data_IF_841950009700
#
_entry.id   IF_841950009700
#
_cell.length_a   1.000
_cell.length_b   1.000
_cell.length_c   1.000
_cell.angle_alpha   90.00
_cell.angle_beta   90.00
_cell.angle_gamma   90.00
#
_symmetry.space_group_name_H-M   'P 1'
#
loop_
_entity.id
_entity.type
_entity.pdbx_description
1 polymer ?
#
# COMPACT_ATOMS: atom_id res chain seq x y z
N UNK A 1 -27.02 -4.86 56.92
CA UNK A 1 -25.77 -5.22 57.53
C UNK A 1 -24.90 -5.45 56.79
N UNK A 2 -23.64 -4.68 56.72
CA UNK A 2 -22.77 -4.73 55.50
C UNK A 2 -21.45 -4.94 56.33
N UNK A 3 -20.27 -6.04 56.00
CA UNK A 3 -19.44 -6.39 56.36
C UNK A 3 -18.64 -6.31 55.03
N UNK A 4 -16.92 -5.60 55.46
CA UNK A 4 -16.34 -5.02 54.66
C UNK A 4 -15.24 -6.33 54.94
N UNK A 5 -14.36 -7.01 53.83
CA UNK A 5 -13.03 -7.31 53.91
C UNK A 5 -11.81 -6.90 52.77
N UNK A 6 -10.91 -6.20 52.93
CA UNK A 6 -9.99 -5.73 52.05
C UNK A 6 -9.81 -6.74 51.13
N UNK A 7 -8.71 -5.90 49.81
CA UNK A 7 -7.94 -6.06 49.04
C UNK A 7 -6.74 -6.57 49.26
N UNK A 8 -6.02 -7.46 48.90
CA UNK A 8 -4.55 -7.75 49.38
C UNK A 8 -3.94 -7.73 47.65
N UNK A 9 -2.90 -6.56 47.41
CA UNK A 9 -1.91 -5.99 46.55
C UNK A 9 -1.16 -7.29 46.29
N UNK A 10 -0.67 -7.32 44.76
CA UNK A 10 0.65 -8.27 44.43
C UNK A 10 1.15 -7.13 43.58
N UNK A 11 2.33 -6.71 43.95
CA UNK A 11 3.41 -6.51 43.88
C UNK A 11 4.70 -7.52 42.44
N UNK A 12 4.43 -7.63 41.63
CA UNK A 12 5.56 -7.48 40.31
C UNK A 12 7.10 -7.35 40.59
N UNK A 13 7.75 -7.60 41.43
CA UNK A 13 9.36 -6.89 40.98
C UNK A 13 9.92 -7.36 39.55
N UNK A 14 10.40 -6.08 39.19
CA UNK A 14 11.39 -6.03 37.97
C UNK A 14 12.68 -6.38 38.26
N UNK A 15 13.59 -7.23 37.80
CA UNK A 15 14.69 -8.03 37.81
C UNK A 15 15.53 -7.27 36.63
N UNK A 16 16.41 -6.00 36.99
CA UNK A 16 17.34 -5.47 35.98
C UNK A 16 18.51 -6.56 35.45
N UNK A 17 19.08 -6.16 34.63
CA UNK A 17 20.19 -7.36 34.44
C UNK A 17 21.29 -6.37 35.07
N UNK A 18 22.39 -7.29 35.36
CA UNK A 18 23.71 -7.08 36.16
C UNK A 18 24.67 -7.90 35.03
N UNK A 19 25.28 -6.37 34.99
CA UNK A 19 26.26 -6.48 33.74
C UNK A 19 27.54 -7.02 34.81
N UNK A 20 28.16 -8.26 34.80
CA UNK A 20 30.16 -8.58 35.00
C UNK A 20 30.71 -8.79 34.30
N UNK A 21 31.95 -8.20 34.37
CA UNK A 21 33.16 -8.28 33.91
C UNK A 21 34.21 -9.42 34.79
N UNK A 22 35.29 -9.69 34.32
CA UNK A 22 36.60 -9.39 33.52
C UNK A 22 37.19 -10.71 33.11
N UNK A 23 38.15 -10.84 32.27
CA UNK A 23 39.91 -11.69 32.04
C UNK A 23 40.08 -11.86 30.85
N UNK A 24 40.77 -11.40 29.66
CA UNK A 24 42.34 -10.75 29.85
C UNK A 24 42.66 -12.18 29.12
N UNK A 25 43.29 -12.09 27.98
CA UNK A 25 44.56 -12.77 27.44
C UNK A 25 44.77 -11.51 26.01
N UNK A 26 46.41 -11.74 26.33
CA UNK A 26 47.22 -10.29 25.53
C UNK A 26 47.51 -10.78 24.19
N UNK A 27 48.13 -9.12 23.55
CA UNK A 27 48.25 -8.80 22.14
C UNK A 27 48.80 -9.56 21.30
N UNK A 28 48.50 -9.49 20.03
CA UNK A 28 49.67 -10.16 19.00
C UNK A 28 49.51 -8.91 17.71
N UNK A 29 50.96 -8.34 18.05
CA UNK A 29 51.39 -7.22 17.23
C UNK A 29 51.05 -7.72 16.12
N UNK A 30 50.67 -7.25 14.49
CA UNK A 30 50.95 -6.93 13.70
C UNK A 30 51.37 -5.58 13.24
N UNK A 31 51.78 -4.93 13.03
CA UNK A 31 52.28 -3.11 12.53
C UNK A 31 52.04 -3.29 11.08
N UNK A 32 50.96 -2.17 10.37
CA UNK A 32 50.57 -1.37 10.04
C UNK A 32 50.91 0.31 9.71
N UNK A 33 51.89 0.86 9.34
CA UNK A 33 52.19 1.76 9.68
C UNK A 33 51.04 2.93 8.93
N UNK A 34 50.51 4.23 9.56
CA UNK A 34 49.94 4.93 9.16
C UNK A 34 50.21 6.36 10.06
N UNK A 35 50.31 7.27 9.29
CA UNK A 35 51.02 8.70 9.93
C UNK A 35 49.80 9.46 10.54
N UNK A 36 50.35 10.30 11.91
CA UNK A 36 49.74 10.91 12.26
C UNK A 36 49.41 12.25 11.94
N UNK A 37 48.67 12.71 11.68
CA UNK A 37 48.28 14.06 11.45
C UNK A 37 47.44 14.63 12.52
N UNK A 38 47.44 15.49 12.99
CA UNK A 38 47.27 16.42 14.56
C UNK A 38 45.33 16.22 14.40
N UNK A 39 44.89 16.11 15.49
CA UNK A 39 43.76 16.24 16.11
C UNK A 39 43.63 17.21 16.66
N UNK A 40 43.01 18.31 16.22
CA UNK A 40 42.18 19.64 16.97
C UNK A 40 40.89 19.64 16.94
N UNK A 41 40.22 19.46 17.95
CA UNK A 41 39.01 20.07 18.70
C UNK A 41 37.54 20.14 18.03
N UNK A 42 36.98 18.93 17.91
CA UNK A 42 35.68 18.89 17.83
C UNK A 42 34.80 20.55 18.63
N UNK A 43 35.19 21.62 17.80
CA UNK A 43 33.86 22.65 18.20
C UNK A 43 32.09 22.48 17.13
N UNK A 44 30.95 22.70 18.03
CA UNK A 44 29.71 22.74 17.61
C UNK A 44 29.75 24.24 17.42
N UNK A 45 29.93 24.33 15.81
CA UNK A 45 29.01 25.70 15.47
C UNK A 45 27.77 25.51 14.21
N UNK A 46 26.46 26.24 15.14
CA UNK A 46 25.68 26.22 14.14
C UNK A 46 25.57 27.43 13.38
N UNK A 47 25.57 27.58 12.16
CA UNK A 47 25.74 28.44 11.32
C UNK A 47 24.15 28.51 10.67
N UNK A 48 23.18 29.61 11.35
CA UNK A 48 22.07 30.17 10.55
C UNK A 48 22.84 31.37 9.30
N UNK A 49 22.35 31.29 7.95
CA UNK A 49 23.00 31.91 7.27
C UNK A 49 22.09 32.39 7.10
N UNK A 50 22.00 34.16 6.95
CA UNK A 50 21.39 35.41 6.21
C UNK A 50 21.10 35.05 5.04
N UNK A 51 19.77 35.66 5.12
CA UNK A 51 18.93 35.87 3.29
C UNK A 51 19.98 37.21 2.94
N UNK A 52 20.13 37.42 1.70
CA UNK A 52 19.72 38.16 0.62
C UNK A 52 19.43 37.73 -0.89
N UNK A 53 18.55 38.31 -1.60
CA UNK A 53 17.53 37.45 -2.77
C UNK A 53 17.99 37.67 -4.02
N UNK A 54 18.24 36.88 -5.11
CA UNK A 54 18.95 36.68 -6.52
C UNK A 54 17.54 36.78 -6.49
N UNK A 55 16.68 37.69 -7.23
CA UNK A 55 15.79 37.71 -8.60
C UNK A 55 16.12 37.06 -9.98
N UNK A 56 15.96 35.82 -10.20
CA UNK A 56 15.78 35.74 -11.49
C UNK A 56 15.00 35.00 -12.13
N UNK A 57 14.01 35.81 -12.71
CA UNK A 57 12.44 35.93 -13.56
C UNK A 57 12.74 34.59 -14.39
N UNK A 58 12.14 33.88 -14.21
CA UNK A 58 12.27 32.55 -15.29
C UNK A 58 10.80 32.35 -15.46
N UNK A 59 10.26 32.77 -16.98
CA UNK A 59 8.89 32.61 -17.17
C UNK A 59 8.63 31.40 -17.75
N UNK A 60 7.39 30.97 -16.78
CA UNK A 60 6.72 29.67 -17.29
C UNK A 60 6.69 28.98 -18.70
N UNK A 61 6.97 28.08 -19.10
CA UNK A 61 6.38 27.72 -20.03
C UNK A 61 5.58 26.48 -20.02
N UNK A 62 4.53 26.20 -19.77
CA UNK A 62 3.36 24.89 -19.09
C UNK A 62 3.95 23.66 -20.39
N UNK A 63 4.91 23.02 -19.71
CA UNK A 63 5.07 21.85 -20.80
C UNK A 63 3.64 21.15 -20.32
N UNK A 64 2.50 20.14 -21.05
CA UNK A 64 1.90 19.50 -21.10
C UNK A 64 2.62 17.89 -20.47
N UNK A 65 2.27 17.44 -19.47
CA UNK A 65 2.72 16.12 -19.04
C UNK A 65 1.92 15.46 -19.91
N UNK A 66 2.32 14.81 -20.83
CA UNK A 66 1.94 13.03 -21.16
C UNK A 66 1.58 11.92 -20.52
N UNK A 67 0.36 11.75 -19.63
CA UNK A 67 0.02 10.74 -18.80
C UNK A 67 0.49 9.54 -19.37
N UNK A 68 1.57 9.07 -19.13
CA UNK A 68 1.91 7.36 -19.63
C UNK A 68 1.15 6.96 -18.69
N UNK A 69 -0.47 6.81 -19.20
CA UNK A 69 -1.53 5.52 -18.78
C UNK A 69 -0.77 4.02 -19.09
N UNK A 70 0.26 3.01 -18.34
CA UNK A 70 0.08 1.82 -18.96
C UNK A 70 -1.17 1.20 -18.60
N UNK A 71 -2.00 1.31 -19.86
CA UNK A 71 -2.87 0.02 -19.89
C UNK A 71 -3.07 -0.94 -19.43
N UNK A 72 -3.53 -1.40 -18.95
CA UNK A 72 -3.57 -3.55 -18.65
C UNK A 72 -3.78 -3.77 -20.01
N UNK A 73 -2.83 -4.20 -20.41
CA UNK A 73 -3.17 -4.82 -21.95
C UNK A 73 -3.63 -6.70 -21.68
N UNK A 74 -5.09 -6.70 -21.98
CA UNK A 74 -5.79 -7.69 -22.21
C UNK A 74 -5.56 -8.22 -23.54
N UNK A 75 -4.38 -9.20 -23.89
CA UNK A 75 -4.15 -9.73 -24.70
C UNK A 75 -5.59 -10.54 -25.53
N UNK A 76 -6.30 -10.22 -26.66
CA UNK A 76 -6.66 -11.22 -27.00
C UNK A 76 -6.19 -12.61 -27.48
N UNK A 77 -6.16 -13.95 -27.10
CA UNK A 77 -5.79 -15.17 -27.21
C UNK A 77 -6.67 -15.94 -27.87
N UNK A 78 -6.85 -16.81 -28.85
CA UNK A 78 -7.34 -17.96 -29.15
C UNK A 78 -7.51 -19.13 -27.63
N UNK A 79 -8.62 -19.32 -27.68
CA UNK A 79 -8.56 -20.45 -26.98
C UNK A 79 -8.12 -21.80 -26.57
N UNK A 80 -6.75 -21.13 -25.68
CA UNK A 80 -5.97 -21.86 -25.03
C UNK A 80 -6.33 -22.48 -23.76
N UNK A 81 -6.64 -23.77 -23.51
CA UNK A 81 -7.00 -24.40 -21.64
C UNK A 81 -5.60 -23.43 -21.00
N UNK A 82 -6.39 -22.43 -19.99
CA UNK A 82 -5.22 -22.38 -19.07
C UNK A 82 -4.39 -23.20 -18.58
N UNK A 83 -3.55 -23.13 -18.92
CA UNK A 83 -2.42 -23.87 -18.39
C UNK A 83 -1.62 -23.63 -17.31
N UNK A 84 -2.48 -23.87 -15.27
CA UNK A 84 -1.99 -23.66 -14.55
C UNK A 84 -2.69 -24.59 -13.87
N UNK A 85 -2.72 -24.43 -12.06
CA UNK A 85 -3.20 -24.99 -10.90
C UNK A 85 -4.70 -24.45 -11.22
N UNK A 86 -5.85 -25.10 -10.91
CA UNK A 86 -7.12 -24.13 -11.23
C UNK A 86 -7.33 -23.57 -9.87
N UNK A 87 -7.38 -22.36 -9.58
CA UNK A 87 -7.62 -21.80 -8.42
C UNK A 87 -9.36 -21.82 -8.06
N UNK A 88 -9.60 -22.68 -7.21
CA UNK A 88 -11.51 -22.31 -6.99
C UNK A 88 -11.90 -21.37 -6.01
N UNK A 89 -12.68 -20.22 -5.90
CA UNK A 89 -12.92 -19.61 -5.14
C UNK A 89 -14.08 -19.74 -4.90
N UNK A 90 -14.98 -20.03 -5.29
CA UNK A 90 -16.67 -20.66 -5.37
C UNK A 90 -16.77 -20.61 -3.95
N UNK A 91 -17.84 -20.27 -3.55
CA UNK A 91 -18.65 -19.65 -2.24
C UNK A 91 -17.39 -18.71 -1.78
N UNK A 92 -16.85 -18.36 -1.78
CA UNK A 92 -15.59 -17.25 -1.02
C UNK A 92 -16.24 -15.66 -1.52
N UNK A 93 -16.67 -14.82 -0.28
CA UNK A 93 -16.99 -13.41 -0.68
C UNK A 93 -15.24 -12.10 -0.78
N UNK A 94 -15.72 -11.55 -2.18
CA UNK A 94 -14.40 -10.68 -1.60
C UNK A 94 -14.64 -9.21 -1.90
N UNK A 95 -14.51 -8.37 -0.85
CA UNK A 95 -14.71 -6.79 -0.84
C UNK A 95 -13.68 -6.12 -1.65
N UNK A 96 -13.47 -5.59 -2.60
CA UNK A 96 -12.68 -4.60 -2.51
C UNK A 96 -12.16 -3.38 -2.91
N UNK A 97 -11.69 -2.70 -1.86
CA UNK A 97 -11.56 -1.13 -1.84
C UNK A 97 -10.64 -1.20 -3.04
N UNK A 98 -11.24 0.21 -3.79
CA UNK A 98 -10.42 0.57 -4.46
C UNK A 98 -10.69 0.84 -6.01
N UNK A 99 -12.31 -0.23 -6.18
CA UNK A 99 -12.37 -0.05 -7.45
C UNK A 99 -13.11 1.31 -8.10
N UNK A 100 -12.01 1.74 -9.37
CA UNK A 100 -12.72 3.28 -9.49
C UNK A 100 -12.94 3.43 -10.69
N UNK A 101 -12.29 2.77 -11.94
CA UNK A 101 -12.23 2.48 -13.66
C UNK A 101 -12.02 0.92 -13.63
N UNK A 102 -12.38 0.73 -15.37
CA UNK A 102 -11.98 -0.33 -15.75
C UNK A 102 -10.59 -0.92 -15.83
N UNK A 103 -9.93 0.63 -16.19
CA UNK A 103 -8.00 0.31 -15.56
C UNK A 103 -7.88 0.13 -14.58
N UNK A 104 -8.03 0.36 -13.71
CA UNK A 104 -7.72 -0.34 -12.41
C UNK A 104 -7.45 -0.91 -11.63
N UNK A 105 -6.38 -1.45 -10.92
CA UNK A 105 -5.88 -2.34 -10.50
C UNK A 105 -6.90 -3.28 -9.60
N UNK A 106 -7.88 -2.56 -8.90
CA UNK A 106 -9.06 -3.29 -8.10
C UNK A 106 -10.10 -3.64 -9.63
N UNK A 107 -10.25 -3.53 -10.72
CA UNK A 107 -10.63 -4.41 -11.26
C UNK A 107 -10.31 -5.27 -11.87
N UNK A 108 -8.70 -5.23 -12.43
CA UNK A 108 -8.10 -6.31 -12.39
C UNK A 108 -8.43 -8.04 -11.39
N UNK A 109 -8.38 -7.14 -10.33
CA UNK A 109 -8.14 -8.09 -8.77
C UNK A 109 -9.61 -8.63 -9.07
N UNK A 110 -10.75 -7.74 -9.11
CA UNK A 110 -12.10 -7.94 -8.78
C UNK A 110 -12.43 -9.64 -10.26
N UNK A 111 -12.07 -9.01 -11.43
CA UNK A 111 -11.95 -10.02 -12.78
C UNK A 111 -11.37 -11.59 -12.63
N UNK A 112 -10.25 -10.75 -11.97
CA UNK A 112 -9.10 -12.30 -11.66
C UNK A 112 -10.29 -13.19 -10.24
N UNK A 113 -10.54 -12.62 -9.54
CA UNK A 113 -11.44 -13.54 -8.79
C UNK A 113 -12.65 -13.87 -8.89
N UNK A 114 -13.22 -12.88 -9.08
CA UNK A 114 -14.68 -13.50 -10.36
C UNK A 114 -14.65 -14.53 -11.62
N UNK A 115 -13.61 -15.00 -11.97
CA UNK A 115 -12.98 -15.77 -12.77
C UNK A 115 -13.00 -17.01 -12.06
N UNK A 116 -12.09 -16.96 -10.75
CA UNK A 116 -12.39 -18.10 -10.08
C UNK A 116 -13.25 -18.73 -9.08
N UNK A 117 -14.52 -18.10 -9.00
CA UNK A 117 -15.73 -18.13 -8.63
C UNK A 117 -16.13 -17.02 -7.58
N UNK A 118 -15.66 -16.46 -7.39
CA UNK A 118 -15.33 -15.30 -6.02
C UNK A 118 -17.02 -14.13 -6.06
N UNK A 119 -17.54 -14.36 -5.55
CA UNK A 119 -18.92 -13.14 -4.80
C UNK A 119 -18.16 -11.90 -4.77
N UNK A 120 -18.44 -11.17 -5.72
CA UNK A 120 -17.63 -9.50 -5.69
C UNK A 120 -18.36 -8.49 -5.11
N UNK A 121 -18.10 -8.27 -4.09
CA UNK A 121 -18.20 -6.77 -3.13
C UNK A 121 -17.34 -5.36 -3.42
N UNK A 122 -17.67 -4.57 -3.67
CA UNK A 122 -16.71 -3.34 -3.94
C UNK A 122 -17.40 -1.82 -3.20
N UNK A 123 -16.53 -0.82 -4.22
CA UNK A 123 -17.14 0.49 -3.52
C UNK A 123 -17.44 1.62 -4.32
N UNK A 124 -18.51 2.85 -4.02
CA UNK A 124 -19.38 3.85 -4.49
C UNK A 124 -18.88 4.08 -5.66
N UNK A 125 -17.33 4.24 -6.67
CA UNK A 125 -16.74 4.93 -7.11
C UNK A 125 -17.43 4.88 -8.56
N UNK A 126 -18.21 4.45 -9.39
CA UNK A 126 -18.67 4.01 -10.78
C UNK A 126 -20.19 3.16 -10.34
N UNK A 127 -21.12 2.93 -9.67
CA UNK A 127 -22.28 2.56 -9.71
C UNK A 127 -23.20 3.28 -10.74
N UNK A 128 -23.70 4.63 -11.57
CA UNK A 128 -23.93 5.26 -11.88
C UNK A 128 -23.30 4.40 -13.65
N UNK A 129 -22.27 3.95 -13.60
CA UNK A 129 -21.00 4.11 -14.55
C UNK A 129 -21.46 2.21 -15.35
N UNK A 130 -21.54 2.08 -14.43
CA UNK A 130 -21.98 0.17 -14.43
C UNK A 130 -23.16 -0.10 -14.71
N UNK A 131 -24.48 0.55 -14.10
CA UNK A 131 -25.41 0.32 -14.44
C UNK A 131 -25.98 0.92 -15.81
N UNK A 132 -24.95 2.01 -16.31
CA UNK A 132 -25.23 2.56 -17.85
C UNK A 132 -24.45 1.24 -18.58
N UNK A 133 -24.03 0.53 -18.54
CA UNK A 133 -23.40 -0.32 -19.41
C UNK A 133 -22.16 -0.24 -19.96
N UNK A 134 -21.63 0.96 -19.29
CA UNK A 134 -20.04 1.83 -19.79
C UNK A 134 -19.08 0.43 -19.53
N UNK A 135 -19.06 -0.68 -18.85
CA UNK A 135 -18.01 -1.62 -18.18
C UNK A 135 -18.42 -3.03 -19.27
N UNK A 136 -19.62 -3.24 -20.22
CA UNK A 136 -20.34 -4.66 -20.40
C UNK A 136 -18.57 -5.49 -20.84
N UNK A 137 -18.22 -4.99 -21.49
CA UNK A 137 -16.87 -5.19 -22.65
C UNK A 137 -15.97 -5.39 -21.53
N UNK A 138 -15.61 -4.68 -20.94
CA UNK A 138 -14.42 -4.96 -19.84
C UNK A 138 -14.75 -6.30 -18.50
N UNK A 139 -16.19 -6.09 -18.23
CA UNK A 139 -16.72 -7.22 -17.23
C UNK A 139 -16.85 -8.70 -17.94
N UNK A 140 -16.76 -8.93 -19.17
CA UNK A 140 -16.39 -10.28 -19.84
C UNK A 140 -15.72 -11.25 -19.24
N UNK A 141 -16.07 -12.25 -18.83
CA UNK A 141 -14.97 -13.21 -18.44
C UNK A 141 -14.43 -14.24 -19.46
N UNK A 142 -13.58 -14.60 -19.32
CA UNK A 142 -13.38 -16.42 -20.13
C UNK A 142 -14.36 -16.91 -20.62
N UNK A 143 -15.33 -17.42 -20.09
CA UNK A 143 -16.24 -17.81 -19.99
C UNK A 143 -17.37 -16.90 -20.84
N UNK A 144 -17.35 -15.95 -21.18
CA UNK A 144 -18.52 -14.99 -21.59
C UNK A 144 -19.38 -14.84 -21.19
N UNK A 145 -19.37 -15.06 -19.60
CA UNK A 145 -20.35 -14.36 -18.77
C UNK A 145 -19.74 -12.86 -18.31
N UNK A 146 -20.37 -12.15 -17.65
CA UNK A 146 -19.77 -10.86 -17.02
C UNK A 146 -20.11 -11.40 -15.69
N UNK A 147 -18.79 -10.77 -15.59
CA UNK A 147 -18.81 -10.34 -14.18
C UNK A 147 -19.83 -9.30 -13.07
N UNK A 148 -20.30 -9.87 -12.76
CA UNK A 148 -21.58 -9.34 -11.48
C UNK A 148 -21.10 -8.86 -10.34
N UNK A 149 -21.03 -7.44 -10.30
CA UNK A 149 -20.72 -6.96 -8.64
C UNK A 149 -22.32 -7.24 -7.83
N UNK A 150 -21.84 -8.21 -7.20
CA UNK A 150 -23.31 -8.28 -6.25
C UNK A 150 -23.57 -6.68 -5.59
N UNK A 151 -22.68 -6.42 -4.87
CA UNK A 151 -23.08 -4.83 -3.93
C UNK A 151 -22.19 -4.40 -3.71
N UNK A 152 -22.76 -3.07 -4.16
CA UNK A 152 -21.82 -1.94 -3.69
C UNK A 152 -22.02 -1.04 -2.56
N UNK A 153 -20.95 -0.55 -2.03
CA UNK A 153 -20.48 -0.18 -0.53
C UNK A 153 -20.50 1.88 -0.55
N UNK A 154 -20.85 2.76 0.10
CA UNK A 154 -20.39 3.79 -0.27
C UNK A 154 -19.38 3.70 1.04
N UNK A 155 -18.10 4.02 0.96
CA UNK A 155 -17.45 3.75 1.87
C UNK A 155 -15.66 5.13 1.87
N UNK A 156 -15.29 5.63 2.74
CA UNK A 156 -14.76 6.63 2.91
C UNK A 156 -13.64 5.92 3.98
N UNK A 157 -12.33 5.65 3.59
CA UNK A 157 -11.45 4.78 4.34
C UNK A 157 -11.41 6.11 5.02
N UNK A 158 -10.87 7.17 4.96
CA UNK A 158 -10.22 8.06 5.91
C UNK A 158 -11.09 8.03 7.13
N UNK A 159 -12.25 7.67 7.74
CA UNK A 159 -12.75 7.79 8.75
C UNK A 159 -13.36 6.50 9.09
N UNK A 160 -12.83 6.36 10.57
CA UNK A 160 -13.14 4.92 10.79
C UNK A 160 -14.61 5.23 11.54
N UNK A 161 -15.14 6.24 12.30
CA UNK A 161 -16.62 5.93 12.97
C UNK A 161 -17.20 7.71 12.19
N UNK A 162 -18.66 7.34 12.39
CA UNK A 162 -19.62 8.64 12.17
C UNK A 162 -18.50 9.94 12.75
N UNK A 163 -18.25 9.76 14.22
CA UNK A 163 -17.97 10.85 14.75
C UNK A 163 -16.44 11.36 14.68
N UNK A 164 -15.80 11.22 13.79
CA UNK A 164 -14.30 11.21 13.59
C UNK A 164 -14.26 12.27 12.08
N UNK A 165 -15.92 12.29 11.82
CA UNK A 165 -16.21 13.09 10.48
C UNK A 165 -15.98 14.64 10.34
N UNK A 166 -15.53 15.43 10.13
CA UNK A 166 -15.63 16.97 10.64
C UNK A 166 -16.77 17.37 10.04
N UNK A 167 -17.68 18.16 10.52
CA UNK A 167 -19.07 19.00 10.04
C UNK A 167 -18.75 19.33 8.45
N UNK A 168 -18.05 20.10 8.16
CA UNK A 168 -17.80 20.68 6.85
C UNK A 168 -17.65 19.62 5.69
N UNK A 169 -17.02 18.07 6.16
CA UNK A 169 -17.19 17.27 5.55
C UNK A 169 -18.53 16.33 5.47
N UNK A 170 -19.37 16.64 6.10
CA UNK A 170 -20.80 15.84 6.66
C UNK A 170 -21.55 16.71 5.60
N UNK A 171 -21.28 18.20 5.77
CA UNK A 171 -22.50 19.07 4.94
C UNK A 171 -21.57 19.05 3.41
N UNK A 172 -20.69 18.14 2.86
CA UNK A 172 -19.75 18.42 1.39
C UNK A 172 -21.10 17.71 0.45
N UNK A 173 -21.12 18.49 -0.53
CA UNK A 173 -21.75 16.76 -2.05
C UNK A 173 -21.77 15.89 -2.04
N UNK A 174 -20.56 15.80 -1.79
CA UNK A 174 -20.51 14.47 -2.33
C UNK A 174 -20.45 12.82 -1.44
N UNK A 175 -21.43 13.77 -0.01
CA UNK A 175 -21.51 12.70 1.12
C UNK A 175 -23.46 13.10 1.11
N UNK A 176 -23.45 14.22 0.62
CA UNK A 176 -25.05 14.70 0.71
C UNK A 176 -26.21 13.50 0.40
N UNK A 177 -25.51 12.53 -0.77
CA UNK A 177 -26.83 11.11 -0.87
C UNK A 177 -26.25 9.89 -1.04
N UNK A 178 -25.51 10.04 -0.08
CA UNK A 178 -24.94 8.60 0.44
C UNK A 178 -24.93 8.24 2.28
N UNK A 179 -25.91 7.29 2.74
CA UNK A 179 -25.17 7.21 4.52
C UNK A 179 -24.38 5.66 4.49
N UNK A 180 -24.17 5.82 5.42
CA UNK A 180 -23.32 4.60 6.14
C UNK A 180 -21.75 3.99 5.01
N UNK A 181 -20.90 5.92 5.68
CA UNK A 181 -19.63 5.11 4.51
C UNK A 181 -18.92 5.58 5.43
N UNK A 182 -19.02 5.35 6.56
CA UNK A 182 -17.57 5.44 7.38
C UNK A 182 -16.99 3.99 7.39
N UNK A 183 -15.31 3.57 7.46
CA UNK A 183 -15.46 2.50 7.96
C UNK A 183 -16.24 0.88 8.99
N UNK A 184 -16.51 1.69 9.58
CA UNK A 184 -17.98 1.20 11.08
C UNK A 184 -19.12 0.72 10.40
N UNK A 185 -19.33 1.98 9.53
CA UNK A 185 -20.98 1.84 9.00
C UNK A 185 -20.71 0.76 7.88
N UNK A 186 -19.74 0.75 7.17
CA UNK A 186 -19.68 -0.05 6.15
C UNK A 186 -19.49 -1.51 6.20
N UNK A 187 -18.37 -1.72 7.87
CA UNK A 187 -18.72 -2.75 8.19
C UNK A 187 -20.06 -3.48 8.75
N UNK A 188 -20.42 -2.70 9.75
CA UNK A 188 -22.04 -3.30 10.10
C UNK A 188 -22.89 -3.46 8.98
N UNK A 189 -22.99 -2.88 7.80
CA UNK A 189 -23.47 -3.30 7.00
C UNK A 189 -23.33 -4.23 6.26
N UNK A 190 -22.36 -4.49 5.61
CA UNK A 190 -21.87 -6.19 5.19
C UNK A 190 -22.11 -7.14 6.22
N UNK A 191 -21.68 -6.79 7.40
CA UNK A 191 -21.79 -8.05 8.24
C UNK A 191 -24.01 -8.27 8.60
N UNK A 192 -24.36 -7.02 8.42
CA UNK A 192 -26.08 -7.32 7.85
C UNK A 192 -26.57 -7.72 7.16
N UNK A 193 -25.80 -7.87 5.95
CA UNK A 193 -26.30 -8.22 4.39
C UNK A 193 -25.71 -9.63 4.29
N UNK A 194 -24.40 -10.17 4.56
CA UNK A 194 -23.91 -10.98 4.35
C UNK A 194 -23.17 -11.89 5.80
N UNK A 195 -23.24 -11.44 6.37
CA UNK A 195 -22.28 -11.64 7.85
C UNK A 195 -20.82 -11.55 8.19
N UNK A 196 -20.11 -12.44 7.01
CA UNK A 196 -18.84 -12.65 7.18
C UNK A 196 -17.96 -12.40 5.32
N UNK A 197 -16.97 -12.03 5.16
CA UNK A 197 -16.42 -12.20 4.03
C UNK A 197 -15.10 -12.90 4.34
N UNK A 198 -14.57 -13.25 3.07
CA UNK A 198 -13.66 -14.39 3.63
C UNK A 198 -12.05 -13.72 2.66
N UNK A 199 -12.49 -12.11 1.67
CA UNK A 199 -11.36 -11.80 0.76
C UNK A 199 -11.63 -10.11 1.32
N UNK A 200 -10.45 -9.50 1.66
CA UNK A 200 -10.36 -8.15 2.18
C UNK A 200 -9.25 -7.02 1.09
N UNK A 201 -9.59 -6.59 -0.13
CA UNK A 201 -8.37 -5.80 -1.03
C UNK A 201 -8.36 -4.91 -0.65
N UNK A 202 -7.41 -4.04 -0.75
CA UNK A 202 -7.37 -2.28 -0.95
C UNK A 202 -6.14 -2.38 -2.19
N UNK A 203 -6.74 -1.65 -3.00
CA UNK A 203 -5.96 -1.86 -4.01
C UNK A 203 -5.92 0.34 -4.74
N UNK A 204 -6.38 0.97 -4.09
CA UNK A 204 -6.20 2.97 -3.94
C UNK A 204 -6.24 3.02 -3.06
N UNK A 205 -5.05 4.07 -2.99
CA UNK A 205 -4.70 4.34 -2.07
C UNK A 205 -3.78 5.83 -2.61
N UNK A 206 -4.89 7.03 -2.45
CA UNK A 206 -4.44 8.26 -3.20
C UNK A 206 -3.95 9.43 -1.94
N UNK A 207 -2.72 10.25 -1.55
CA UNK A 207 -2.89 11.25 -0.71
C UNK A 207 -2.77 12.22 -1.91
N UNK A 208 -3.27 13.61 -0.86
CA UNK A 208 -3.46 14.73 -1.20
C UNK A 208 -2.62 15.58 -1.98
N UNK A 209 -1.14 15.39 -1.86
CA UNK A 209 0.29 15.88 -2.40
C UNK A 209 0.82 15.00 -3.32
N UNK A 210 0.65 13.87 -3.55
CA UNK A 210 1.43 12.90 -4.37
C UNK A 210 2.31 13.58 -5.25
N UNK A 211 1.82 14.51 -6.00
CA UNK A 211 2.55 15.60 -6.98
C UNK A 211 3.83 15.99 -6.82
N UNK A 212 4.15 16.75 -5.26
CA UNK A 212 5.13 17.04 -5.21
C UNK A 212 6.14 16.55 -4.52
N UNK A 213 7.79 17.16 -4.68
CA UNK A 213 9.05 16.41 -3.92
C UNK A 213 8.38 16.48 -2.41
N UNK A 214 9.24 15.30 -1.77
CA UNK A 214 9.03 14.80 -0.28
C UNK A 214 9.81 15.95 0.18
N UNK A 215 10.46 16.48 0.18
CA UNK A 215 11.21 17.56 0.53
C UNK A 215 9.74 18.57 0.74
N UNK A 216 8.92 19.10 -0.48
CA UNK A 216 8.11 20.03 -0.63
C UNK A 216 6.59 19.66 -0.06
N UNK A 217 6.42 18.33 0.76
CA UNK A 217 5.58 17.97 0.82
C UNK A 217 5.04 18.35 2.47
N UNK A 218 4.26 18.61 2.70
CA UNK A 218 3.40 19.34 4.04
C UNK A 218 3.15 17.96 5.15
N UNK A 219 3.61 18.37 6.46
CA UNK A 219 3.29 17.32 7.14
C UNK A 219 2.02 16.88 7.03
N UNK A 220 0.67 17.44 6.79
CA UNK A 220 -0.26 17.11 6.57
C UNK A 220 -0.79 16.57 5.12
N UNK A 221 -0.18 16.50 4.53
CA UNK A 221 0.37 15.76 2.98
C UNK A 221 0.86 14.25 3.45
N UNK A 222 2.25 14.25 4.07
CA UNK A 222 2.65 13.24 4.46
C UNK A 222 1.78 12.25 5.35
N UNK A 223 1.06 12.80 6.11
CA UNK A 223 0.36 12.23 7.37
C UNK A 223 -0.90 11.59 6.34
N UNK A 224 -1.63 12.29 5.55
CA UNK A 224 -2.58 11.80 4.93
C UNK A 224 -2.66 10.37 4.05
N UNK A 225 -1.23 10.61 3.12
CA UNK A 225 -0.60 9.45 2.40
C UNK A 225 -0.68 7.85 3.47
N UNK A 226 0.01 8.33 4.24
CA UNK A 226 0.35 7.16 5.26
C UNK A 226 -0.92 6.72 5.69
N UNK A 227 -2.06 7.69 6.03
CA UNK A 227 -3.00 6.86 6.62
C UNK A 227 -4.15 6.12 5.66
N UNK A 228 -4.06 6.94 4.01
CA UNK A 228 -4.70 6.05 2.94
C UNK A 228 -4.12 4.89 2.50
N UNK A 229 -2.85 4.67 3.27
CA UNK A 229 -1.95 3.08 2.61
C UNK A 229 -1.82 2.18 3.82
N UNK A 230 -3.03 2.34 4.36
CA UNK A 230 -3.09 1.44 5.59
C UNK A 230 -4.61 0.00 5.28
N UNK A 231 -3.96 -1.03 6.22
CA UNK A 231 -5.52 -2.08 6.57
C UNK A 231 -6.16 -2.83 5.54
N UNK A 232 -5.71 -4.05 4.92
CA UNK A 232 -6.02 -5.09 4.29
C UNK A 232 -5.39 -6.42 4.34
N UNK A 233 -6.19 -7.53 4.17
CA UNK A 233 -5.65 -9.13 3.77
C UNK A 233 -4.96 -8.80 2.75
N UNK A 234 -4.92 -8.20 1.86
CA UNK A 234 -4.48 -8.49 0.53
C UNK A 234 -4.08 -6.62 -0.11
N UNK A 235 -2.89 -6.13 -0.30
CA UNK A 235 -2.75 -4.35 -0.61
C UNK A 235 -2.07 -4.38 -1.59
N UNK A 236 -1.61 -3.29 -2.26
CA UNK A 236 -0.84 -3.01 -3.19
C UNK A 236 0.49 -2.23 -2.75
N UNK A 237 1.50 -2.42 -2.85
CA UNK A 237 2.48 -1.64 -2.94
C UNK A 237 3.68 -1.33 -4.25
N UNK A 238 4.23 -0.69 -4.20
CA UNK A 238 5.39 0.03 -5.44
C UNK A 238 6.69 -0.18 -4.89
N UNK A 239 8.01 -0.11 -5.94
CA UNK A 239 9.36 -0.59 -5.47
C UNK A 239 9.94 1.00 -4.57
N UNK A 240 8.71 2.01 -5.19
CA UNK A 240 9.47 3.07 -4.40
C UNK A 240 9.51 2.88 -2.58
N UNK A 241 8.91 2.10 -2.29
CA UNK A 241 8.96 1.79 -0.86
C UNK A 241 10.38 1.22 -0.45
N UNK A 242 11.45 0.57 -1.26
CA UNK A 242 12.30 0.25 -1.09
C UNK A 242 13.89 0.69 -2.19
N UNK A 243 13.20 1.77 -2.89
CA UNK A 243 14.16 2.14 -3.63
C UNK A 243 13.69 3.84 -4.07
N UNK A 244 14.35 4.48 -4.25
CA UNK A 244 14.35 5.87 -4.34
C UNK A 244 13.58 5.88 -6.01
N UNK A 245 12.62 6.78 -7.07
CA UNK A 245 12.02 6.79 -7.66
C UNK A 245 11.23 7.82 -8.06
N UNK A 246 11.95 8.87 -8.96
CA UNK A 246 11.73 10.27 -9.42
C UNK A 246 10.57 10.42 -9.72
N UNK A 247 9.88 11.73 -9.01
CA UNK A 247 8.66 11.89 -9.38
C UNK A 247 7.22 11.22 -8.44
N UNK A 248 7.69 9.78 -7.90
CA UNK A 248 7.58 9.13 -6.63
C UNK A 248 7.04 10.08 -5.57
N UNK A 249 6.59 11.20 -5.56
CA UNK A 249 6.39 12.32 -4.39
C UNK A 249 5.36 12.24 -3.70
N UNK A 250 4.97 13.30 -2.56
CA UNK A 250 4.31 13.47 -1.93
C UNK A 250 3.80 12.66 -0.50
N UNK A 251 5.09 11.88 -0.50
CA UNK A 251 5.23 10.79 0.91
C UNK A 251 4.42 9.55 0.76
N UNK A 252 4.24 9.18 -0.84
CA UNK A 252 3.95 7.79 -0.95
C UNK A 252 4.86 6.73 -0.79
N UNK A 253 6.23 6.93 -1.11
CA UNK A 253 7.24 5.90 -0.95
C UNK A 253 7.52 5.66 0.65
N UNK A 254 7.33 6.44 1.75
CA UNK A 254 7.56 6.33 2.77
C UNK A 254 6.17 5.60 2.98
N UNK A 255 5.07 5.89 2.64
CA UNK A 255 3.72 5.04 2.68
C UNK A 255 3.35 3.57 2.20
N UNK A 256 4.32 3.50 1.33
CA UNK A 256 4.40 1.93 1.12
C UNK A 256 5.63 1.49 1.83
N UNK A 257 6.12 2.08 1.97
CA UNK A 257 7.38 1.38 3.57
C UNK A 257 6.28 1.00 4.53
N UNK A 258 5.84 1.49 4.73
CA UNK A 258 4.93 2.01 5.73
C UNK A 258 4.21 0.44 5.59
N UNK A 259 3.42 0.37 4.52
CA UNK A 259 2.13 -0.57 4.57
C UNK A 259 2.88 -1.96 4.43
N UNK A 260 4.03 -2.26 3.96
CA UNK A 260 4.91 -3.43 3.93
C UNK A 260 5.26 -3.61 5.53
N UNK A 261 5.71 -2.94 5.81
CA UNK A 261 6.42 -3.12 7.81
C UNK A 261 4.57 -3.73 8.31
N UNK A 262 3.43 -3.18 8.35
CA UNK A 262 2.58 -3.02 8.67
C UNK A 262 1.61 -4.12 8.49
N UNK A 263 1.79 -4.92 6.69
CA UNK A 263 1.63 -6.13 6.26
C UNK A 263 2.81 -7.28 7.62
N UNK A 264 3.07 -7.42 7.49
CA UNK A 264 4.61 -8.27 8.40
C UNK A 264 3.70 -8.14 9.89
N UNK A 265 3.73 -6.58 10.53
CA UNK A 265 2.55 -6.87 11.78
C UNK A 265 1.38 -7.56 11.72
N UNK A 266 0.56 -6.86 10.86
CA UNK A 266 -0.65 -7.82 11.04
C UNK A 266 -0.75 -9.13 10.77
N UNK A 267 0.54 -9.70 9.68
CA UNK A 267 0.22 -10.94 8.73
C UNK A 267 0.56 -12.10 10.56
N UNK A 268 1.34 -11.65 11.66
CA UNK A 268 2.04 -12.11 12.78
C UNK A 268 0.80 -12.01 13.88
N UNK A 269 0.08 -11.00 13.96
CA UNK A 269 -1.14 -10.57 14.64
C UNK A 269 -2.10 -11.27 14.49
N UNK A 270 -2.86 -11.12 13.29
CA UNK A 270 -4.07 -11.48 12.83
C UNK A 270 -4.16 -13.02 12.72
N UNK A 271 -2.98 -13.61 12.24
CA UNK A 271 -2.43 -14.70 11.92
C UNK A 271 -3.09 -15.67 13.33
N UNK A 272 -1.95 -15.16 14.32
CA UNK A 272 -2.23 -15.88 15.17
C UNK A 272 -3.79 -15.83 16.15
N UNK A 273 -4.02 -14.64 16.13
CA UNK A 273 -5.53 -14.45 16.74
C UNK A 273 -6.83 -14.93 15.51
N UNK A 274 -6.54 -14.94 14.54
CA UNK A 274 -8.14 -14.80 13.55
C UNK A 274 -7.27 -16.16 12.62
N UNK A 275 -6.11 -16.32 12.50
CA UNK A 275 -5.66 -17.23 11.32
C UNK A 275 -6.20 -16.63 10.05
N UNK A 276 -5.89 -15.80 10.01
CA UNK A 276 -5.80 -14.44 8.79
C UNK A 276 -4.55 -14.21 7.71
N UNK A 277 -4.81 -14.45 6.59
CA UNK A 277 -3.09 -14.39 6.07
C UNK A 277 -3.36 -13.02 5.44
N UNK A 278 -2.15 -12.49 5.33
CA UNK A 278 -1.83 -10.50 4.77
C UNK A 278 -0.65 -11.02 4.49
N UNK A 279 -1.27 -9.93 2.81
CA UNK A 279 0.35 -10.22 1.91
C UNK A 279 0.05 -9.12 0.83
N UNK A 280 1.09 -8.65 0.24
CA UNK A 280 1.15 -7.07 -0.51
C UNK A 280 2.12 -7.76 -1.63
N UNK A 281 1.49 -6.64 -2.38
CA UNK A 281 1.47 -7.13 -4.26
C UNK A 281 2.47 -5.78 -4.87
N UNK A 282 3.63 -5.95 -5.63
CA UNK A 282 4.18 -4.98 -6.30
C UNK A 282 3.48 -5.27 -7.95
N UNK A 283 3.49 -4.36 -8.65
CA UNK A 283 2.62 -4.35 -9.92
C UNK A 283 2.95 -4.00 -11.20
N UNK A 284 2.57 -4.99 -12.46
CA UNK A 284 2.19 -5.00 -13.39
C UNK A 284 1.19 -6.00 -14.02
N UNK A 285 1.03 -7.49 -13.19
CA UNK A 285 -0.15 -8.66 -13.41
C UNK A 285 -0.56 -8.80 -12.03
N UNK A 286 -1.27 -7.69 -11.65
CA UNK A 286 -1.72 -7.98 -10.70
C UNK A 286 -3.18 -9.09 -9.64
N UNK A 287 -3.83 -8.94 -11.06
CA UNK A 287 -5.34 -9.55 -10.95
C UNK A 287 -5.26 -11.49 -10.58
N UNK A 288 -4.04 -12.34 -11.47
CA UNK A 288 -3.87 -13.56 -11.43
C UNK A 288 -2.76 -13.83 -10.09
N UNK A 289 -2.10 -12.85 -9.34
CA UNK A 289 -1.65 -13.05 -8.41
C UNK A 289 -2.32 -12.81 -7.31
N UNK A 290 -3.31 -11.90 -7.22
CA UNK A 290 -4.02 -12.05 -5.94
C UNK A 290 -4.91 -12.72 -5.93
N UNK A 291 -5.73 -13.62 -7.11
CA UNK A 291 -6.21 -15.11 -7.05
C UNK A 291 -5.33 -15.80 -6.27
N UNK A 292 -4.26 -16.08 -6.45
CA UNK A 292 -3.40 -16.87 -6.35
C UNK A 292 -3.31 -16.64 -5.21
N UNK A 293 -3.03 -15.42 -4.52
CA UNK A 293 -2.49 -15.35 -2.96
C UNK A 293 -3.86 -15.32 -2.03
N UNK A 294 -4.93 -15.23 -2.64
CA UNK A 294 -6.58 -15.51 -1.85
C UNK A 294 -6.90 -16.72 -2.09
N UNK A 295 -6.21 -17.51 -2.79
CA UNK A 295 -6.29 -19.01 -2.50
C UNK A 295 -5.95 -19.84 -1.74
N UNK A 296 -6.60 -21.12 -1.59
CA UNK A 296 -5.58 -22.19 -0.61
C UNK A 296 -4.70 -22.74 -1.11
N UNK A 297 -4.20 -22.31 -2.46
CA UNK A 297 -2.68 -22.50 -1.93
C UNK A 297 -1.69 -21.92 -2.10
N UNK A 298 -2.29 -20.77 -1.46
CA UNK A 298 -1.03 -19.93 -1.34
C UNK A 298 -1.44 -19.82 1.10
N UNK A 299 -2.01 -21.32 1.25
CA UNK A 299 -2.02 -21.33 2.31
C UNK A 299 -1.10 -21.04 3.13
N UNK A 300 0.20 -21.48 3.31
CA UNK A 300 1.37 -20.87 3.86
C UNK A 300 2.14 -19.88 3.19
N UNK A 301 1.66 -18.88 2.60
CA UNK A 301 2.33 -17.61 2.56
C UNK A 301 0.99 -16.50 3.23
N UNK A 302 2.09 -15.74 4.19
CA UNK A 302 1.56 -14.43 5.09
C UNK A 302 2.74 -13.86 5.44
N UNK A 303 2.70 -12.08 5.40
CA UNK A 303 3.40 -11.29 5.50
C UNK A 303 4.42 -11.14 4.30
N UNK A 304 4.04 -11.36 3.33
CA UNK A 304 5.14 -11.50 2.44
C UNK A 304 4.67 -10.41 0.99
N UNK A 305 5.71 -9.52 0.86
CA UNK A 305 5.63 -8.73 -0.59
C UNK A 305 6.24 -9.36 -1.54
N UNK A 306 4.92 -9.26 -2.82
CA UNK A 306 5.13 -10.59 -3.67
C UNK A 306 5.73 -9.35 -4.80
N UNK A 307 6.30 -9.29 -5.42
CA UNK A 307 6.48 -8.46 -6.91
C UNK A 307 6.22 -9.53 -8.16
N UNK A 308 5.31 -8.58 -8.77
CA UNK A 308 4.75 -8.52 -10.09
C UNK A 308 5.36 -7.81 -11.24
N UNK A 309 6.54 -7.49 -11.53
CA UNK A 309 7.31 -6.54 -12.27
C UNK A 309 8.31 -7.21 -13.06
N UNK A 310 7.94 -7.94 -13.78
CA UNK A 310 8.84 -9.15 -14.64
C UNK A 310 10.05 -8.73 -14.26
N UNK A 311 10.57 -8.97 -12.78
CA UNK A 311 12.03 -8.83 -12.48
C UNK A 311 12.61 -7.64 -12.62
N UNK A 312 12.14 -6.69 -12.41
CA UNK A 312 12.53 -5.07 -12.19
C UNK A 312 12.64 -4.71 -11.06
N UNK A 313 12.94 -5.45 -9.57
CA UNK A 313 13.07 -5.31 -8.67
C UNK A 313 14.51 -6.02 -8.45
N UNK A 314 14.84 -7.59 -8.98
CA UNK A 314 16.23 -8.10 -8.90
C UNK A 314 16.94 -7.20 -10.13
N UNK A 315 16.48 -6.52 -10.88
CA UNK A 315 17.71 -5.78 -11.83
C UNK A 315 18.28 -4.20 -10.80
N UNK A 316 19.39 -3.75 -10.90
CA UNK A 316 20.11 -2.40 -10.80
C UNK A 316 19.91 -1.77 -11.83
N UNK A 317 19.63 -0.70 -11.62
CA UNK A 317 19.73 0.50 -12.64
C UNK A 317 20.61 1.77 -11.84
N UNK A 318 21.08 2.29 -12.33
CA UNK A 318 21.47 3.66 -11.95
C UNK A 318 21.27 4.62 -12.31
N UNK A 319 20.36 6.12 -12.52
CA UNK A 319 19.60 6.80 -12.83
C UNK A 319 20.59 8.31 -13.15
N UNK A 320 21.78 8.15 -12.25
CA UNK A 320 22.42 9.78 -11.68
C UNK A 320 24.08 9.45 -11.90
N UNK A 321 24.40 8.03 -12.06
CA UNK A 321 26.01 7.61 -11.84
C UNK A 321 26.66 8.28 -13.47
N UNK A 322 27.86 9.44 -13.05
CA UNK A 322 28.41 9.37 -14.06
C UNK A 322 28.58 8.53 -14.99
N UNK A 323 29.11 7.25 -14.76
CA UNK A 323 29.09 6.01 -15.10
C UNK A 323 28.32 5.74 -16.53
N UNK A 324 27.15 6.49 -16.20
CA UNK A 324 26.01 5.99 -17.42
C UNK A 324 25.86 7.00 -18.06
N UNK A 325 26.63 8.40 -18.20
CA UNK A 325 26.42 9.48 -18.88
C UNK A 325 26.90 9.25 -20.15
N UNK A 326 27.83 8.44 -20.58
CA UNK A 326 28.34 7.68 -21.66
C UNK A 326 27.73 6.30 -22.54
N UNK A 327 26.70 6.01 -21.77
CA UNK A 327 25.95 4.98 -22.51
C UNK A 327 24.44 5.47 -22.55
N UNK A 328 24.23 4.84 -24.10
CA UNK A 328 23.18 5.26 -24.66
C UNK A 328 22.07 4.53 -24.51
N UNK A 329 21.51 4.65 -22.93
CA UNK A 329 20.51 4.50 -22.49
C UNK A 329 19.58 5.56 -22.53
N UNK A 330 18.19 4.91 -23.12
CA UNK A 330 17.25 5.63 -23.38
C UNK A 330 16.42 6.59 -22.34
N UNK A 331 17.13 8.12 -23.03
CA UNK A 331 16.75 8.89 -21.91
C UNK A 331 15.40 8.98 -22.09
N UNK A 332 14.46 8.90 -20.63
CA UNK A 332 13.57 9.71 -21.31
C UNK A 332 13.06 11.17 -21.81
N UNK A 333 12.53 11.54 -22.39
CA UNK A 333 12.05 13.05 -23.55
C UNK A 333 11.47 13.73 -22.16
N UNK A 334 11.88 14.30 -21.45
CA UNK A 334 11.29 15.52 -20.96
C UNK A 334 9.87 16.12 -21.29
#
# INVERSE_FOLDING_TARGET
MATTTTVSNISIAMSRPRITSSQKLGPAIVGCRVKVGSCDKLGSVCHVASVKPFQQVSTSCASKFNKFVTKAVSESSSNKQVTGLPIDLRGKRAFIAGVADDNGYGWAIAKSLAEAGAEILALNIFESSLRRGKFDESRKLQDGSLMEITKVYPLDAVYDTPEDVPEDVKANKRYAGASNWTVQEVVESVKKDFGTIDILVHSLANGPEVSKLLSETSRKGYLAALSASSGASLSLTYIASERIIPGYGGGMSSAKAALESDTRVLAFEAGRKKKIRVNTISAEEVGNTAAFLASPLASAITGAVIYVDNGLNAMGVGVDSPIFKELDLPKEQH
#
